data_IF_095556043520
#
_entry.id   IF_095556043520
#
_cell.length_a   1.000
_cell.length_b   1.000
_cell.length_c   1.000
_cell.angle_alpha   90.00
_cell.angle_beta   90.00
_cell.angle_gamma   90.00
#
_symmetry.space_group_name_H-M   'P 1'
#
loop_
_entity.id
_entity.type
_entity.pdbx_description
1 polymer ?
2 water ?
#
# COMPACT_ATOMS: atom_id res chain seq x y z
N UNK A 3 4.43 1.40 12.48
CA UNK A 3 3.07 1.35 11.91
C UNK A 3 2.48 -0.03 12.14
N UNK A 4 1.36 -0.11 12.84
CA UNK A 4 0.68 -1.39 13.02
C UNK A 4 0.15 -1.90 11.67
N UNK A 5 0.22 -3.21 11.48
CA UNK A 5 -0.25 -3.82 10.24
C UNK A 5 -1.14 -5.04 10.55
N UNK A 6 -1.91 -5.45 9.55
CA UNK A 6 -2.75 -6.62 9.63
C UNK A 6 -2.60 -7.43 8.34
N UNK A 7 -2.52 -8.73 8.51
CA UNK A 7 -2.48 -9.66 7.40
C UNK A 7 -3.90 -9.97 6.94
N UNK A 8 -4.17 -9.71 5.67
CA UNK A 8 -5.45 -10.06 5.10
C UNK A 8 -5.23 -10.84 3.83
N UNK A 9 -6.22 -11.63 3.44
CA UNK A 9 -6.16 -12.35 2.20
C UNK A 9 -7.34 -11.84 1.37
N UNK A 10 -7.06 -11.39 0.16
CA UNK A 10 -8.09 -10.95 -0.77
C UNK A 10 -8.50 -12.10 -1.67
N UNK A 11 -9.79 -12.40 -1.68
CA UNK A 11 -10.39 -13.36 -2.61
C UNK A 11 -10.86 -12.68 -3.90
N UNK A 12 -10.35 -13.11 -5.04
CA UNK A 12 -10.76 -12.64 -6.36
C UNK A 12 -11.12 -13.90 -7.15
N UNK A 13 -12.42 -14.20 -7.21
CA UNK A 13 -12.93 -15.43 -7.80
C UNK A 13 -12.40 -16.60 -6.99
N UNK A 14 -11.50 -17.37 -7.57
CA UNK A 14 -10.93 -18.54 -6.90
C UNK A 14 -9.57 -18.24 -6.34
N UNK A 15 -9.01 -17.10 -6.70
CA UNK A 15 -7.65 -16.77 -6.34
C UNK A 15 -7.60 -16.06 -5.01
N UNK A 16 -6.67 -16.47 -4.16
CA UNK A 16 -6.39 -15.73 -2.96
C UNK A 16 -5.07 -15.00 -3.11
N UNK A 17 -5.02 -13.78 -2.61
CA UNK A 17 -3.80 -13.01 -2.58
C UNK A 17 -3.56 -12.46 -1.17
N UNK A 18 -2.46 -12.85 -0.54
CA UNK A 18 -2.16 -12.36 0.81
C UNK A 18 -1.55 -10.98 0.73
N UNK A 19 -2.08 -10.05 1.55
CA UNK A 19 -1.55 -8.67 1.66
C UNK A 19 -1.22 -8.33 3.10
N UNK A 20 -0.40 -7.31 3.28
CA UNK A 20 -0.13 -6.70 4.59
C UNK A 20 -0.56 -5.24 4.48
N UNK A 21 -1.57 -4.86 5.27
CA UNK A 21 -2.18 -3.56 5.16
C UNK A 21 -2.05 -2.82 6.48
N UNK A 22 -2.10 -1.49 6.43
CA UNK A 22 -2.11 -0.73 7.68
C UNK A 22 -3.35 -1.05 8.52
N UNK A 23 -3.12 -1.34 9.79
CA UNK A 23 -4.20 -1.70 10.69
C UNK A 23 -5.02 -0.52 11.21
N UNK A 24 -4.41 0.65 11.40
CA UNK A 24 -5.02 1.74 12.20
C UNK A 24 -5.38 3.00 11.39
N UNK A 25 -5.06 2.99 10.10
CA UNK A 25 -5.31 4.09 9.19
C UNK A 25 -6.61 3.81 8.44
N UNK A 26 -7.41 4.84 8.15
CA UNK A 26 -8.66 4.59 7.45
C UNK A 26 -8.44 3.88 6.11
N UNK A 27 -9.33 2.96 5.82
CA UNK A 27 -9.28 2.20 4.58
C UNK A 27 -9.27 3.07 3.31
N UNK A 28 -9.99 4.19 3.32
CA UNK A 28 -10.00 5.12 2.17
C UNK A 28 -8.61 5.65 1.78
N UNK A 29 -7.67 5.66 2.73
CA UNK A 29 -6.34 6.24 2.53
C UNK A 29 -5.49 5.37 1.57
N UNK A 30 -5.76 4.07 1.53
CA UNK A 30 -4.95 3.15 0.74
C UNK A 30 -5.73 2.24 -0.18
N UNK A 31 -7.04 2.31 -0.19
CA UNK A 31 -7.77 1.32 -0.99
C UNK A 31 -7.52 1.46 -2.50
N UNK A 32 -7.38 2.68 -2.99
CA UNK A 32 -7.26 2.88 -4.44
C UNK A 32 -5.96 2.28 -5.00
N UNK A 33 -4.85 2.51 -4.32
CA UNK A 33 -3.60 1.92 -4.75
C UNK A 33 -3.55 0.39 -4.47
N UNK A 34 -4.31 -0.11 -3.48
CA UNK A 34 -4.49 -1.56 -3.27
C UNK A 34 -5.13 -2.21 -4.49
N UNK A 35 -6.19 -1.57 -5.00
CA UNK A 35 -6.86 -2.06 -6.19
C UNK A 35 -5.88 -2.04 -7.35
N UNK A 36 -5.10 -0.98 -7.45
CA UNK A 36 -4.16 -0.83 -8.56
C UNK A 36 -3.06 -1.90 -8.54
N UNK A 37 -2.53 -2.14 -7.34
CA UNK A 37 -1.51 -3.20 -7.14
C UNK A 37 -2.07 -4.57 -7.49
N UNK A 38 -3.27 -4.89 -7.00
CA UNK A 38 -3.87 -6.21 -7.24
C UNK A 38 -4.14 -6.40 -8.72
N UNK A 39 -4.58 -5.32 -9.39
CA UNK A 39 -4.77 -5.37 -10.84
C UNK A 39 -3.46 -5.78 -11.55
N UNK A 40 -2.32 -5.27 -11.12
CA UNK A 40 -1.03 -5.60 -11.75
C UNK A 40 -0.66 -7.03 -11.41
N UNK A 41 -0.81 -7.37 -10.13
CA UNK A 41 -0.44 -8.72 -9.65
C UNK A 41 -1.20 -9.79 -10.42
N UNK A 42 -2.50 -9.54 -10.69
CA UNK A 42 -3.36 -10.53 -11.30
C UNK A 42 -3.59 -10.29 -12.78
N UNK A 43 -2.73 -9.48 -13.41
CA UNK A 43 -2.97 -9.11 -14.82
C UNK A 43 -2.86 -10.30 -15.77
N UNK A 44 -2.00 -11.27 -15.44
CA UNK A 44 -1.81 -12.47 -16.27
C UNK A 44 -2.66 -13.67 -15.84
N UNK A 45 -3.46 -13.49 -14.79
CA UNK A 45 -4.32 -14.58 -14.31
C UNK A 45 -5.55 -14.76 -15.24
N UNK A 46 -5.84 -16.00 -15.67
CA UNK A 46 -7.04 -16.20 -16.52
C UNK A 46 -8.32 -15.65 -15.89
N UNK A 47 -9.25 -15.18 -16.72
CA UNK A 47 -10.47 -14.52 -16.24
C UNK A 47 -11.45 -15.49 -15.56
N UNK A 48 -11.54 -16.73 -16.05
CA UNK A 48 -12.42 -17.74 -15.45
C UNK A 48 -12.03 -18.06 -14.00
N UNK A 49 -10.74 -17.95 -13.70
CA UNK A 49 -10.23 -18.16 -12.35
C UNK A 49 -10.60 -16.98 -11.44
N UNK A 50 -10.65 -15.78 -12.03
CA UNK A 50 -11.05 -14.59 -11.29
C UNK A 50 -12.57 -14.40 -11.18
N UNK A 51 -13.36 -15.37 -11.68
CA UNK A 51 -14.81 -15.27 -11.64
C UNK A 51 -15.29 -14.01 -12.32
N UNK A 52 -14.62 -13.63 -13.42
CA UNK A 52 -14.95 -12.42 -14.16
C UNK A 52 -14.65 -11.10 -13.46
N UNK A 53 -13.86 -11.11 -12.39
CA UNK A 53 -13.64 -9.91 -11.57
C UNK A 53 -13.12 -8.77 -12.44
N UNK A 54 -13.72 -7.58 -12.30
CA UNK A 54 -13.34 -6.45 -13.13
C UNK A 54 -12.68 -5.37 -12.29
N UNK A 55 -11.35 -5.26 -12.41
CA UNK A 55 -10.58 -4.18 -11.77
C UNK A 55 -10.85 -2.79 -12.37
N UNK A 56 -11.48 -2.75 -13.56
CA UNK A 56 -11.77 -1.50 -14.27
C UNK A 56 -13.22 -1.06 -14.05
N UNK A 57 -13.91 -1.71 -13.11
CA UNK A 57 -15.26 -1.31 -12.73
C UNK A 57 -15.29 0.13 -12.25
N UNK A 58 -16.33 0.87 -12.61
CA UNK A 58 -16.48 2.24 -12.15
C UNK A 58 -17.13 2.24 -10.79
N UNK A 59 -17.08 3.38 -10.10
CA UNK A 59 -17.72 3.46 -8.79
C UNK A 59 -16.71 3.31 -7.68
N UNK A 60 -17.19 3.35 -6.46
CA UNK A 60 -16.35 3.60 -5.30
C UNK A 60 -15.97 2.27 -4.75
N UNK A 61 -14.67 1.97 -4.69
CA UNK A 61 -14.16 0.70 -4.17
C UNK A 61 -14.17 0.66 -2.62
N UNK A 62 -14.46 -0.51 -2.05
CA UNK A 62 -14.36 -0.72 -0.60
C UNK A 62 -14.01 -2.18 -0.38
N UNK A 63 -13.56 -2.47 0.84
CA UNK A 63 -13.35 -3.85 1.27
C UNK A 63 -14.64 -4.39 1.86
N UNK A 64 -14.84 -5.68 1.70
CA UNK A 64 -15.99 -6.35 2.29
C UNK A 64 -15.61 -7.76 2.67
N UNK A 65 -16.17 -8.23 3.76
CA UNK A 65 -16.11 -9.65 4.05
C UNK A 65 -16.94 -10.38 2.98
N UNK A 66 -16.52 -11.59 2.56
CA UNK A 66 -17.21 -12.17 1.41
C UNK A 66 -18.72 -12.26 1.52
N UNK A 67 -19.43 -11.68 0.55
CA UNK A 67 -20.89 -11.73 0.51
C UNK A 67 -21.59 -10.74 1.44
N UNK A 68 -20.86 -9.89 2.14
CA UNK A 68 -21.46 -8.97 3.11
C UNK A 68 -21.43 -7.51 2.65
N UNK A 69 -22.22 -6.63 3.29
CA UNK A 69 -22.13 -5.22 2.89
C UNK A 69 -20.72 -4.67 3.15
N UNK A 70 -20.29 -3.66 2.38
CA UNK A 70 -18.92 -3.19 2.48
C UNK A 70 -18.61 -2.43 3.77
N UNK A 71 -17.40 -2.63 4.23
CA UNK A 71 -16.87 -1.88 5.36
C UNK A 71 -16.80 -0.40 5.06
N UNK A 72 -17.11 0.40 6.09
CA UNK A 72 -16.98 1.87 6.02
C UNK A 72 -15.55 2.30 5.72
N UNK A 73 -15.42 3.10 4.65
CA UNK A 73 -14.12 3.58 4.19
C UNK A 73 -13.44 4.55 5.15
N UNK A 74 -14.21 5.23 5.99
CA UNK A 74 -13.60 6.11 7.00
C UNK A 74 -13.12 5.39 8.27
N UNK A 75 -13.26 4.07 8.29
CA UNK A 75 -12.81 3.25 9.40
C UNK A 75 -11.53 2.52 9.01
N UNK A 76 -10.72 2.19 10.01
CA UNK A 76 -9.54 1.34 9.85
C UNK A 76 -9.96 -0.11 9.94
N UNK A 77 -9.10 -1.02 9.48
CA UNK A 77 -9.31 -2.47 9.70
C UNK A 77 -9.48 -2.84 11.18
N UNK A 78 -8.77 -2.16 12.07
CA UNK A 78 -8.94 -2.38 13.52
C UNK A 78 -10.35 -2.00 13.96
N UNK A 79 -10.80 -0.81 13.54
CA UNK A 79 -12.16 -0.32 13.84
C UNK A 79 -13.20 -1.34 13.38
N UNK A 80 -12.98 -1.93 12.19
CA UNK A 80 -13.91 -2.89 11.64
C UNK A 80 -13.76 -4.29 12.21
N UNK A 81 -12.86 -4.48 13.17
CA UNK A 81 -12.68 -5.77 13.78
C UNK A 81 -12.05 -6.81 12.89
N UNK A 82 -11.24 -6.39 11.94
CA UNK A 82 -10.57 -7.34 11.04
C UNK A 82 -9.29 -7.87 11.70
N UNK A 83 -9.15 -9.19 11.73
CA UNK A 83 -8.05 -9.88 12.43
C UNK A 83 -7.11 -10.47 11.41
N UNK A 84 -5.88 -10.78 11.84
CA UNK A 84 -4.90 -11.42 10.94
C UNK A 84 -5.46 -12.66 10.23
N UNK A 85 -5.23 -12.73 8.92
CA UNK A 85 -5.66 -13.85 8.08
C UNK A 85 -7.11 -13.78 7.59
N UNK A 86 -7.85 -12.74 7.96
CA UNK A 86 -9.23 -12.57 7.51
C UNK A 86 -9.29 -12.51 5.99
N UNK A 87 -10.36 -13.13 5.45
CA UNK A 87 -10.66 -13.02 4.02
C UNK A 87 -11.48 -11.74 3.80
N UNK A 88 -11.00 -10.95 2.86
CA UNK A 88 -11.75 -9.82 2.32
C UNK A 88 -11.93 -9.90 0.82
N UNK A 89 -12.91 -9.14 0.33
CA UNK A 89 -13.12 -8.97 -1.11
C UNK A 89 -13.04 -7.48 -1.44
N UNK A 90 -12.91 -7.14 -2.72
CA UNK A 90 -12.99 -5.77 -3.17
C UNK A 90 -14.31 -5.61 -3.92
N UNK A 91 -15.08 -4.58 -3.53
CA UNK A 91 -16.42 -4.37 -4.08
C UNK A 91 -16.60 -2.92 -4.48
N UNK A 92 -17.39 -2.66 -5.53
CA UNK A 92 -17.68 -1.28 -5.94
C UNK A 92 -19.10 -1.15 -6.46
N UNK B 3 1.93 -12.38 -4.45
CA UNK B 3 2.52 -11.03 -4.44
C UNK B 3 3.73 -10.87 -3.53
N UNK B 4 4.90 -10.81 -4.14
CA UNK B 4 6.15 -10.54 -3.43
C UNK B 4 6.14 -9.21 -2.67
N UNK B 5 6.76 -9.21 -1.49
CA UNK B 5 6.96 -8.00 -0.70
C UNK B 5 8.38 -7.88 -0.19
N UNK B 6 8.76 -6.64 0.09
CA UNK B 6 10.05 -6.31 0.68
C UNK B 6 9.80 -5.29 1.80
N UNK B 7 10.37 -5.53 2.97
CA UNK B 7 10.31 -4.56 4.04
C UNK B 7 11.37 -3.51 3.80
N UNK B 8 10.96 -2.26 3.75
CA UNK B 8 11.86 -1.15 3.62
C UNK B 8 11.76 -0.24 4.84
N UNK B 9 12.81 0.51 5.10
CA UNK B 9 12.79 1.51 6.16
C UNK B 9 12.74 2.90 5.53
N UNK B 10 11.67 3.64 5.77
CA UNK B 10 11.50 5.00 5.19
C UNK B 10 12.07 5.99 6.18
N UNK B 11 13.02 6.79 5.70
CA UNK B 11 13.62 7.84 6.51
C UNK B 11 12.93 9.17 6.30
N UNK B 12 12.42 9.79 7.37
CA UNK B 12 11.86 11.14 7.30
C UNK B 12 12.50 11.94 8.43
N UNK B 13 13.48 12.77 8.07
CA UNK B 13 14.29 13.51 9.04
C UNK B 13 15.12 12.50 9.80
N UNK B 14 14.90 12.41 11.11
CA UNK B 14 15.59 11.44 11.99
C UNK B 14 14.72 10.22 12.32
N UNK B 15 13.49 10.20 11.81
CA UNK B 15 12.53 9.13 12.06
C UNK B 15 12.65 8.05 11.00
N UNK B 16 12.67 6.79 11.44
CA UNK B 16 12.71 5.62 10.56
C UNK B 16 11.44 4.84 10.76
N UNK B 17 10.75 4.51 9.66
CA UNK B 17 9.49 3.79 9.74
C UNK B 17 9.51 2.63 8.74
N UNK B 18 9.37 1.42 9.25
CA UNK B 18 9.35 0.22 8.42
C UNK B 18 7.99 0.03 7.74
N UNK B 19 8.05 -0.25 6.44
CA UNK B 19 6.86 -0.55 5.65
C UNK B 19 7.08 -1.80 4.83
N UNK B 20 6.05 -2.62 4.72
CA UNK B 20 6.08 -3.78 3.85
C UNK B 20 5.44 -3.35 2.51
N UNK B 21 6.26 -3.34 1.46
CA UNK B 21 5.83 -2.85 0.16
C UNK B 21 5.86 -3.93 -0.88
N UNK B 22 4.96 -3.84 -1.90
CA UNK B 22 4.98 -4.79 -3.04
C UNK B 22 6.30 -4.67 -3.78
N UNK B 23 7.00 -5.77 -3.97
CA UNK B 23 8.37 -5.79 -4.50
C UNK B 23 8.44 -5.81 -6.02
N UNK B 24 7.39 -6.30 -6.67
CA UNK B 24 7.46 -6.63 -8.09
C UNK B 24 6.66 -5.75 -9.05
N UNK B 25 5.78 -4.89 -8.52
CA UNK B 25 5.05 -3.96 -9.34
C UNK B 25 5.78 -2.59 -9.35
N UNK B 26 5.54 -1.79 -10.40
CA UNK B 26 6.12 -0.44 -10.49
C UNK B 26 5.83 0.42 -9.24
N UNK B 27 6.81 1.20 -8.84
CA UNK B 27 6.69 2.04 -7.64
C UNK B 27 5.56 3.04 -7.77
N UNK B 28 5.34 3.51 -8.99
CA UNK B 28 4.26 4.49 -9.25
C UNK B 28 2.88 3.93 -8.93
N UNK B 29 2.73 2.61 -8.89
CA UNK B 29 1.42 1.97 -8.63
C UNK B 29 0.96 2.26 -7.22
N UNK B 30 1.89 2.35 -6.26
CA UNK B 30 1.52 2.48 -4.84
C UNK B 30 2.14 3.69 -4.10
N UNK B 31 2.99 4.48 -4.74
CA UNK B 31 3.69 5.53 -3.99
C UNK B 31 2.75 6.57 -3.39
N UNK B 32 1.72 6.98 -4.14
CA UNK B 32 0.85 8.08 -3.68
C UNK B 32 0.11 7.70 -2.39
N UNK B 33 -0.42 6.49 -2.32
CA UNK B 33 -1.10 6.07 -1.07
C UNK B 33 -0.10 5.70 0.03
N UNK B 34 1.12 5.31 -0.33
CA UNK B 34 2.18 5.14 0.66
C UNK B 34 2.48 6.48 1.36
N UNK B 35 2.61 7.55 0.60
CA UNK B 35 2.86 8.86 1.19
C UNK B 35 1.68 9.25 2.11
N UNK B 36 0.45 8.99 1.63
CA UNK B 36 -0.76 9.33 2.39
C UNK B 36 -0.83 8.58 3.71
N UNK B 37 -0.50 7.30 3.67
CA UNK B 37 -0.48 6.46 4.87
C UNK B 37 0.58 6.97 5.86
N UNK B 38 1.76 7.23 5.31
CA UNK B 38 2.88 7.71 6.14
C UNK B 38 2.52 9.06 6.74
N UNK B 39 1.78 9.89 6.00
CA UNK B 39 1.32 11.18 6.50
C UNK B 39 0.50 11.02 7.79
N UNK B 40 -0.45 10.10 7.78
CA UNK B 40 -1.24 9.75 8.98
C UNK B 40 -0.41 9.13 10.13
N UNK B 41 0.47 8.19 9.79
CA UNK B 41 1.30 7.50 10.79
C UNK B 41 2.21 8.49 11.53
N UNK B 42 2.77 9.46 10.81
CA UNK B 42 3.74 10.39 11.37
C UNK B 42 3.12 11.74 11.78
N UNK B 43 1.80 11.76 11.88
CA UNK B 43 1.07 13.01 12.02
C UNK B 43 1.35 13.69 13.38
N UNK B 44 1.76 12.91 14.39
CA UNK B 44 2.09 13.44 15.71
C UNK B 44 3.60 13.55 15.99
N UNK B 45 4.42 13.25 14.98
CA UNK B 45 5.87 13.37 15.11
C UNK B 45 6.28 14.83 15.26
N UNK B 46 7.10 15.14 16.29
CA UNK B 46 7.56 16.51 16.45
C UNK B 46 8.34 17.03 15.23
N UNK B 47 8.16 18.32 14.94
CA UNK B 47 8.67 18.95 13.72
C UNK B 47 10.21 18.88 13.57
N UNK B 48 10.93 18.93 14.69
CA UNK B 48 12.40 18.86 14.65
C UNK B 48 12.94 17.44 14.37
N UNK B 49 12.18 16.42 14.77
CA UNK B 49 12.56 15.05 14.46
C UNK B 49 12.38 14.82 12.94
N UNK B 50 11.39 15.50 12.36
CA UNK B 50 11.09 15.35 10.94
C UNK B 50 12.09 16.05 10.03
N UNK B 51 12.98 16.86 10.58
CA UNK B 51 14.07 17.46 9.79
C UNK B 51 13.58 18.18 8.53
N UNK B 52 12.49 18.93 8.68
CA UNK B 52 11.95 19.69 7.56
C UNK B 52 11.32 18.85 6.47
N UNK B 53 11.14 17.55 6.70
CA UNK B 53 10.39 16.73 5.76
C UNK B 53 8.96 17.25 5.71
N UNK B 54 8.44 17.40 4.49
CA UNK B 54 7.15 18.02 4.21
C UNK B 54 6.32 17.02 3.40
N UNK B 55 5.12 16.72 3.85
CA UNK B 55 4.25 15.80 3.10
C UNK B 55 3.53 16.49 1.92
N UNK B 56 3.64 17.81 1.85
CA UNK B 56 3.08 18.57 0.73
C UNK B 56 4.06 18.50 -0.42
N UNK B 57 3.61 17.91 -1.52
CA UNK B 57 4.47 17.56 -2.67
C UNK B 57 4.94 18.79 -3.45
N UNK B 58 6.20 18.77 -3.87
CA UNK B 58 6.77 19.81 -4.71
C UNK B 58 7.00 19.27 -6.14
N UNK B 59 6.23 18.24 -6.49
CA UNK B 59 6.41 17.52 -7.76
C UNK B 59 5.82 16.13 -7.61
N UNK B 60 6.18 15.23 -8.53
CA UNK B 60 5.71 13.86 -8.40
C UNK B 60 6.63 13.18 -7.39
N UNK B 61 6.03 12.45 -6.46
CA UNK B 61 6.80 11.70 -5.48
C UNK B 61 7.62 10.60 -6.13
N UNK B 62 8.78 10.33 -5.55
CA UNK B 62 9.60 9.16 -5.88
C UNK B 62 10.32 8.67 -4.63
N UNK B 63 10.75 7.42 -4.66
CA UNK B 63 11.62 6.87 -3.65
C UNK B 63 13.06 7.19 -4.07
N UNK B 64 13.93 7.40 -3.08
CA UNK B 64 15.35 7.54 -3.33
C UNK B 64 16.17 6.95 -2.18
N UNK B 65 17.30 6.35 -2.51
CA UNK B 65 18.28 6.01 -1.49
C UNK B 65 18.79 7.38 -1.00
N UNK B 66 18.95 7.53 0.33
CA UNK B 66 19.37 8.84 0.86
C UNK B 66 20.58 9.41 0.11
N UNK B 67 20.46 10.66 -0.33
CA UNK B 67 21.55 11.34 -1.05
C UNK B 67 21.78 10.91 -2.50
N UNK B 68 20.95 10.02 -3.05
CA UNK B 68 21.09 9.58 -4.46
C UNK B 68 19.97 10.09 -5.34
N UNK B 69 20.20 10.12 -6.66
CA UNK B 69 19.10 10.43 -7.56
C UNK B 69 17.90 9.52 -7.33
N UNK B 70 16.67 10.08 -7.40
CA UNK B 70 15.48 9.29 -7.22
C UNK B 70 15.38 8.09 -8.17
N UNK B 71 14.85 7.00 -7.66
CA UNK B 71 14.56 5.81 -8.46
C UNK B 71 13.42 6.07 -9.46
N UNK B 72 13.49 5.40 -10.61
CA UNK B 72 12.50 5.56 -11.67
C UNK B 72 11.16 4.94 -11.26
N UNK B 73 10.08 5.70 -11.42
CA UNK B 73 8.75 5.27 -10.98
C UNK B 73 8.20 4.06 -11.72
N UNK B 74 8.66 3.83 -12.95
CA UNK B 74 8.18 2.68 -13.74
C UNK B 74 8.89 1.39 -13.36
N UNK B 75 9.89 1.49 -12.51
CA UNK B 75 10.59 0.31 -12.07
C UNK B 75 10.03 -0.15 -10.74
N UNK B 76 10.26 -1.42 -10.44
CA UNK B 76 9.91 -2.03 -9.16
C UNK B 76 11.04 -1.95 -8.15
N UNK B 77 10.74 -2.21 -6.88
CA UNK B 77 11.78 -2.35 -5.86
C UNK B 77 12.82 -3.41 -6.23
N UNK B 78 12.36 -4.56 -6.71
CA UNK B 78 13.26 -5.62 -7.22
C UNK B 78 14.19 -5.12 -8.33
N UNK B 79 13.62 -4.44 -9.33
CA UNK B 79 14.40 -3.81 -10.42
C UNK B 79 15.50 -2.90 -9.86
N UNK B 80 15.19 -2.21 -8.77
CA UNK B 80 16.14 -1.27 -8.16
C UNK B 80 17.15 -1.95 -7.22
N UNK B 81 17.05 -3.27 -7.07
CA UNK B 81 17.94 -4.03 -6.17
C UNK B 81 17.67 -3.83 -4.69
N UNK B 82 16.42 -3.52 -4.33
CA UNK B 82 16.05 -3.20 -2.94
C UNK B 82 15.86 -4.50 -2.16
N UNK B 83 16.38 -4.52 -0.94
CA UNK B 83 16.39 -5.74 -0.13
C UNK B 83 15.77 -5.44 1.21
N UNK B 84 15.58 -6.47 2.03
CA UNK B 84 14.94 -6.26 3.32
C UNK B 84 15.76 -5.25 4.13
N UNK B 85 15.04 -4.27 4.65
CA UNK B 85 15.63 -3.26 5.52
C UNK B 85 16.40 -2.19 4.80
N UNK B 86 16.38 -2.17 3.47
CA UNK B 86 16.90 -1.04 2.69
C UNK B 86 16.32 0.29 3.18
N UNK B 87 17.19 1.28 3.32
CA UNK B 87 16.79 2.63 3.68
C UNK B 87 16.40 3.44 2.43
N UNK B 88 15.18 3.96 2.45
CA UNK B 88 14.70 4.81 1.37
C UNK B 88 14.10 6.08 1.94
N UNK B 89 14.13 7.12 1.12
CA UNK B 89 13.45 8.36 1.43
C UNK B 89 12.43 8.67 0.33
N UNK B 90 11.53 9.60 0.63
CA UNK B 90 10.55 10.06 -0.34
C UNK B 90 10.92 11.48 -0.75
N UNK B 91 10.96 11.70 -2.07
CA UNK B 91 11.42 12.97 -2.63
C UNK B 91 10.51 13.40 -3.78
N UNK B 92 10.31 14.71 -3.90
CA UNK B 92 9.44 15.27 -4.91
C UNK B 92 10.10 16.49 -5.53
#
# INVERSE_FOLDING_TARGET
GAMATTRVTILTGRRMTDLVLPAAVPMETYIDDTVAVLSEVLEDTPADVLGGFDFTAQGVWAFARPGSPPLKLDQSLDDAGVVDGSLLTLVS
GAMATTRVTILTGRRMTDLVLPAAVPMETYIDDTVAVLSEVLEDTPADVLGGFDFTAQGVWAFARPGSPPLKLDQSLDDAGVVDGSLLTLVS
#
